data_IF_112787488194
#
_entry.id   IF_112787488194
#
_cell.length_a   1.000
_cell.length_b   1.000
_cell.length_c   1.000
_cell.angle_alpha   90.00
_cell.angle_beta   90.00
_cell.angle_gamma   90.00
#
_symmetry.space_group_name_H-M   'P 1'
#
loop_
_entity.id
_entity.type
_entity.pdbx_description
1 polymer ?
#
# COMPACT_ATOMS: atom_id res chain seq x y z
N UNK A 1 68.41 34.74 -13.08
CA UNK A 1 67.21 34.39 -12.34
C UNK A 1 66.36 35.11 -12.04
N UNK A 2 65.81 33.55 -12.02
CA UNK A 2 63.87 33.22 -11.86
C UNK A 2 63.24 34.08 -12.57
N UNK A 3 62.64 33.89 -13.71
CA UNK A 3 61.14 33.98 -13.77
C UNK A 3 60.01 33.13 -13.35
N UNK A 4 59.28 33.88 -12.21
CA UNK A 4 58.34 32.70 -12.04
C UNK A 4 57.37 32.87 -12.89
N UNK A 5 56.93 31.25 -13.10
CA UNK A 5 55.41 30.99 -13.77
C UNK A 5 54.39 31.44 -13.10
N UNK A 6 53.62 31.75 -13.44
CA UNK A 6 52.08 31.54 -13.03
C UNK A 6 50.93 31.45 -13.64
N UNK A 7 50.37 30.48 -12.99
CA UNK A 7 50.26 29.54 -13.46
C UNK A 7 48.48 30.01 -13.03
N UNK A 8 47.80 30.08 -13.80
CA UNK A 8 46.22 30.42 -13.95
C UNK A 8 45.49 29.05 -13.53
N UNK A 9 43.74 29.24 -12.96
CA UNK A 9 42.93 28.19 -12.88
C UNK A 9 42.99 27.59 -11.33
N UNK A 10 41.81 27.34 -10.70
CA UNK A 10 40.67 27.50 -10.41
C UNK A 10 39.89 28.11 -9.55
N UNK A 11 39.09 28.83 -9.91
CA UNK A 11 37.91 29.65 -8.59
C UNK A 11 37.11 27.97 -8.03
N UNK A 12 36.89 27.82 -6.69
CA UNK A 12 36.54 27.11 -6.35
C UNK A 12 34.74 27.13 -6.05
N UNK A 13 34.50 26.78 -7.25
CA UNK A 13 32.81 26.57 -6.95
C UNK A 13 31.93 26.31 -5.68
N UNK A 14 31.74 26.80 -4.32
CA UNK A 14 30.69 26.32 -3.88
C UNK A 14 29.55 25.91 -4.17
N UNK A 15 29.35 24.23 -3.82
CA UNK A 15 28.47 23.77 -4.28
C UNK A 15 27.12 24.00 -3.45
N UNK A 16 25.93 24.72 -3.50
CA UNK A 16 24.84 24.37 -2.55
C UNK A 16 24.13 22.92 -2.24
N UNK A 17 24.55 22.47 -1.19
CA UNK A 17 23.30 21.90 -0.56
C UNK A 17 22.25 21.92 0.10
N UNK A 18 21.33 21.47 -1.15
CA UNK A 18 19.64 21.50 -0.23
C UNK A 18 19.78 20.59 0.15
N UNK A 19 19.78 20.49 1.54
CA UNK A 19 18.96 19.46 2.64
C UNK A 19 17.51 19.54 2.75
N UNK A 20 17.18 18.46 1.43
CA UNK A 20 15.47 18.54 2.09
C UNK A 20 15.46 17.44 2.83
N UNK A 21 15.00 18.30 3.64
CA UNK A 21 13.98 17.81 4.75
C UNK A 21 12.74 17.19 4.76
N UNK A 22 12.81 15.93 4.01
CA UNK A 22 11.74 15.44 3.41
C UNK A 22 11.27 14.66 5.02
N UNK A 23 9.70 15.14 5.26
CA UNK A 23 9.34 15.09 6.29
C UNK A 23 9.02 13.53 6.72
N UNK A 24 9.83 13.63 7.90
CA UNK A 24 9.16 11.84 8.89
C UNK A 24 8.13 12.05 9.20
N UNK A 25 7.02 12.07 8.34
CA UNK A 25 5.82 11.67 8.87
C UNK A 25 5.63 10.54 8.96
N UNK A 26 5.54 10.00 9.83
CA UNK A 26 5.17 8.46 10.74
C UNK A 26 4.49 7.77 9.46
N UNK A 27 5.38 7.20 9.22
CA UNK A 27 4.79 6.22 7.82
C UNK A 27 3.87 5.11 8.50
N UNK A 28 3.08 5.16 7.80
CA UNK A 28 1.56 4.54 8.45
C UNK A 28 2.03 3.07 8.03
N UNK A 29 1.67 2.04 9.30
CA UNK A 29 1.53 0.84 9.17
C UNK A 29 1.23 0.26 8.25
N UNK A 30 1.12 -0.94 7.44
CA UNK A 30 0.62 -1.50 6.79
C UNK A 30 -0.51 -2.00 7.86
N UNK A 31 -1.78 -1.95 7.78
CA UNK A 31 -3.05 -2.57 8.02
C UNK A 31 -3.00 -4.11 8.17
N UNK A 32 -3.11 -5.31 8.61
CA UNK A 32 -3.20 -6.52 9.05
C UNK A 32 -4.63 -7.29 9.12
N UNK A 33 -4.80 -7.78 8.57
CA UNK A 33 -6.32 -8.24 8.60
C UNK A 33 -6.23 -9.56 9.77
N UNK A 34 -7.37 -10.20 10.71
CA UNK A 34 -7.50 -11.10 11.42
C UNK A 34 -9.25 -11.51 11.57
N UNK A 35 -9.13 -13.16 11.82
CA UNK A 35 -10.64 -13.24 11.78
C UNK A 35 -11.35 -12.50 12.65
N UNK A 36 -11.16 -11.60 13.62
CA UNK A 36 -11.50 -11.18 15.01
C UNK A 36 -11.83 -9.88 14.53
N UNK A 37 -11.56 -9.25 13.38
CA UNK A 37 -11.58 -7.85 13.37
C UNK A 37 -12.26 -7.42 12.33
N UNK A 38 -12.90 -6.11 12.37
CA UNK A 38 -13.98 -5.53 11.33
C UNK A 38 -13.51 -5.16 9.76
N UNK A 39 -13.03 -6.13 9.12
CA UNK A 39 -12.42 -6.00 7.77
C UNK A 39 -12.87 -4.72 6.84
N UNK A 40 -13.96 -4.26 6.91
CA UNK A 40 -14.47 -3.12 6.19
C UNK A 40 -13.94 -1.96 7.06
N UNK A 41 -13.65 -1.90 8.07
CA UNK A 41 -12.94 -0.55 9.26
C UNK A 41 -11.96 -0.74 8.27
N UNK A 42 -10.90 -1.27 8.33
CA UNK A 42 -9.73 -1.49 7.67
C UNK A 42 -9.52 -0.99 6.46
N UNK A 43 -10.60 -1.69 5.60
CA UNK A 43 -10.46 -1.34 3.93
C UNK A 43 -11.06 -0.14 3.52
N UNK A 44 -11.97 0.80 4.81
CA UNK A 44 -11.88 1.95 4.40
C UNK A 44 -11.27 2.94 4.63
N UNK A 45 -10.16 2.85 5.51
CA UNK A 45 -8.80 3.32 5.59
C UNK A 45 -7.68 2.93 5.70
N UNK A 46 -7.76 2.12 4.63
CA UNK A 46 -6.27 1.44 3.95
C UNK A 46 -5.41 2.24 3.10
N UNK A 47 -4.25 2.71 3.54
CA UNK A 47 -3.52 3.85 2.60
C UNK A 47 -2.98 3.69 1.52
N UNK A 48 -3.89 3.36 0.61
CA UNK A 48 -3.67 3.29 -0.60
C UNK A 48 -2.50 4.22 -1.28
N UNK A 49 -1.54 3.63 -2.33
CA UNK A 49 -0.91 4.68 -3.09
C UNK A 49 0.33 4.99 -2.24
N UNK A 50 0.49 4.48 -0.82
CA UNK A 50 1.49 4.79 0.01
C UNK A 50 2.68 3.65 0.64
N UNK A 51 1.96 2.66 0.48
CA UNK A 51 2.70 1.37 0.95
C UNK A 51 3.25 0.64 -0.18
N UNK A 52 4.96 0.93 0.14
CA UNK A 52 5.59 -0.22 -0.41
C UNK A 52 5.71 -1.24 -0.71
N UNK A 53 5.82 -2.75 -1.45
CA UNK A 53 5.57 -4.05 -1.58
C UNK A 53 6.85 -4.11 0.04
N UNK A 54 8.09 -3.70 -0.09
CA UNK A 54 9.46 -3.96 1.00
C UNK A 54 8.77 -3.42 1.96
N UNK A 55 7.80 -2.98 2.42
CA UNK A 55 7.74 -2.02 3.69
C UNK A 55 5.85 -3.14 4.36
N UNK A 56 5.15 -3.82 2.96
CA UNK A 56 4.67 -5.07 3.52
C UNK A 56 4.95 -6.08 3.80
N UNK A 57 6.00 -6.50 2.76
CA UNK A 57 6.74 -8.07 3.12
C UNK A 57 7.26 -7.26 4.61
N UNK A 58 8.18 -6.41 5.21
CA UNK A 58 8.95 -6.39 6.30
C UNK A 58 7.45 -6.50 7.79
N UNK A 59 6.71 -6.20 6.79
CA UNK A 59 5.43 -5.89 8.22
C UNK A 59 4.65 -7.47 8.48
N UNK A 60 4.17 -7.69 7.22
CA UNK A 60 3.06 -9.30 7.24
C UNK A 60 4.21 -10.14 7.11
N UNK A 61 5.41 -10.06 6.22
CA UNK A 61 6.29 -11.75 6.40
C UNK A 61 5.78 -11.72 4.78
N UNK A 62 6.39 -13.17 4.22
CA UNK A 62 6.25 -13.54 3.25
C UNK A 62 4.75 -14.01 2.93
N UNK A 63 4.34 -13.57 1.68
CA UNK A 63 2.91 -13.80 1.19
C UNK A 63 2.64 -15.74 1.41
N UNK A 64 1.40 -16.42 1.50
CA UNK A 64 1.34 -17.76 1.62
C UNK A 64 1.60 -17.81 -0.18
N UNK A 65 1.11 -16.73 -0.77
CA UNK A 65 1.26 -17.07 -3.11
C UNK A 65 1.24 -15.63 -3.23
N UNK A 66 2.04 -15.35 -4.29
CA UNK A 66 2.12 -14.72 -5.18
C UNK A 66 1.37 -14.63 -6.24
N UNK A 67 0.85 -13.68 -6.73
CA UNK A 67 -0.07 -13.76 -7.68
C UNK A 67 0.40 -12.69 -8.93
N UNK A 68 -0.24 -12.93 -10.16
CA UNK A 68 0.03 -12.10 -11.74
C UNK A 68 -1.75 -12.16 -11.39
N UNK A 69 -2.17 -10.81 -11.20
CA UNK A 69 -3.87 -10.29 -11.32
C UNK A 69 -3.54 -9.96 -13.23
N UNK A 70 -5.14 -10.29 -13.58
CA UNK A 70 -5.25 -10.69 -14.69
C UNK A 70 -5.15 -9.28 -15.73
N UNK A 71 -4.87 -8.00 -15.10
CA UNK A 71 -4.50 -7.03 -15.40
C UNK A 71 -2.95 -6.63 -15.24
N UNK A 72 -2.10 -7.72 -14.91
CA UNK A 72 -0.62 -7.95 -15.46
C UNK A 72 -0.20 -7.76 -13.82
N UNK A 73 -0.75 -6.79 -13.19
CA UNK A 73 -0.49 -6.13 -12.01
C UNK A 73 -0.05 -7.66 -11.17
N UNK A 74 0.82 -7.35 -9.89
CA UNK A 74 1.56 -8.76 -8.84
C UNK A 74 0.18 -8.33 -8.06
N UNK A 75 -0.05 -9.18 -7.18
CA UNK A 75 -1.01 -9.63 -6.17
C UNK A 75 -0.17 -10.21 -5.26
N UNK A 76 -0.29 -10.16 -3.38
CA UNK A 76 0.22 -11.16 -2.60
C UNK A 76 -1.25 -11.23 -1.82
N UNK A 77 -1.05 -13.04 -1.78
CA UNK A 77 -2.44 -13.72 -1.15
C UNK A 77 -1.44 -13.80 0.23
N UNK A 78 -2.70 -13.37 1.86
CA UNK A 78 -2.79 -14.00 2.71
C UNK A 78 -3.80 -14.55 3.09
N UNK A 79 -3.29 -15.46 3.90
CA UNK A 79 -4.70 -16.24 5.14
C UNK A 79 -4.66 -16.06 5.80
N UNK A 80 -6.14 -15.46 6.41
CA UNK A 80 -5.98 -14.97 8.09
C UNK A 80 -6.58 -16.59 9.52
N UNK A 81 -7.37 -16.93 8.56
CA UNK A 81 -7.99 -18.44 8.69
C UNK A 81 -9.15 -19.09 8.07
N UNK A 82 -9.50 -19.79 8.60
CA UNK A 82 -11.07 -20.14 8.17
C UNK A 82 -12.42 -20.48 8.97
N UNK A 83 -13.56 -19.71 8.18
CA UNK A 83 -14.51 -19.56 9.04
C UNK A 83 -16.09 -20.76 8.15
N UNK A 84 -16.33 -21.64 9.09
CA UNK A 84 -17.41 -22.23 8.65
C UNK A 84 -16.76 -23.36 6.95
N UNK A 85 -16.12 -23.20 6.83
CA UNK A 85 -15.06 -24.05 5.56
C UNK A 85 -15.08 -22.41 4.50
N UNK A 86 -15.33 -21.81 5.11
CA UNK A 86 -15.00 -20.36 4.37
C UNK A 86 -13.67 -19.98 4.25
N UNK A 87 -12.48 -19.57 3.47
CA UNK A 87 -11.70 -19.05 3.77
C UNK A 87 -11.77 -17.76 3.90
N UNK A 88 -10.93 -16.92 4.73
CA UNK A 88 -10.92 -15.91 5.28
C UNK A 88 -9.15 -15.37 4.75
N UNK A 89 -9.65 -14.94 3.50
CA UNK A 89 -8.14 -14.08 2.65
C UNK A 89 -8.10 -12.88 2.38
N UNK A 90 -7.25 -12.41 2.49
CA UNK A 90 -6.78 -10.86 1.86
C UNK A 90 -5.55 -10.84 0.48
N UNK A 91 -5.90 -10.28 -0.64
CA UNK A 91 -5.03 -9.44 -1.59
C UNK A 91 -4.65 -8.37 -2.06
N UNK A 92 -3.18 -7.80 -1.31
CA UNK A 92 -2.54 -6.68 -2.09
C UNK A 92 -2.06 -6.94 -3.29
N UNK A 93 -2.74 -6.28 -3.97
CA UNK A 93 -2.61 -5.58 -5.42
C UNK A 93 -1.47 -4.48 -5.20
N UNK A 94 -1.19 -4.44 -6.40
CA UNK A 94 0.53 -3.60 -6.15
C UNK A 94 0.40 -3.35 -7.62
N UNK A 95 0.64 -1.88 -7.71
CA UNK A 95 1.20 -1.49 -9.31
C UNK A 95 2.23 -1.49 -10.13
N UNK A 96 2.42 -1.42 -10.55
CA UNK A 96 3.85 -1.56 -11.38
C UNK A 96 5.55 -1.27 -11.18
N UNK A 97 5.17 0.24 -10.28
CA UNK A 97 6.10 0.59 -9.26
C UNK A 97 6.29 0.24 -7.64
N UNK A 98 5.22 -0.95 -7.86
CA UNK A 98 5.26 -1.57 -6.39
C UNK A 98 4.68 -1.23 -5.13
N UNK A 99 3.92 -0.12 -5.36
CA UNK A 99 2.86 0.34 -4.15
C UNK A 99 1.63 -0.61 -4.33
N UNK A 100 0.84 -0.43 -3.24
CA UNK A 100 -0.47 -1.16 -2.54
C UNK A 100 -1.18 0.05 -3.56
N UNK A 101 -2.36 -0.35 -4.39
CA UNK A 101 -3.22 0.39 -5.25
C UNK A 101 -4.52 -0.57 -4.85
N UNK A 102 -4.35 -1.41 -4.33
CA UNK A 102 -5.91 -2.21 -3.81
C UNK A 102 -5.97 -3.19 -3.05
N UNK A 103 -6.86 -3.16 -2.33
CA UNK A 103 -6.98 -4.37 -0.70
C UNK A 103 -7.68 -5.56 -1.58
N UNK A 104 -8.15 -6.67 -1.95
CA UNK A 104 -9.26 -7.50 -1.88
C UNK A 104 -9.40 -8.36 -0.84
N UNK A 105 -10.56 -8.26 -0.07
CA UNK A 105 -10.74 -9.29 1.15
C UNK A 105 -12.25 -10.02 0.92
N UNK A 106 -12.16 -11.57 1.24
CA UNK A 106 -13.06 -12.49 1.35
C UNK A 106 -13.33 -12.95 2.34
N UNK A 107 -14.24 -12.66 2.93
CA UNK A 107 -14.67 -14.16 4.25
C UNK A 107 -15.72 -14.45 4.27
N UNK A 108 -16.26 -15.75 5.22
CA UNK A 108 -17.86 -15.39 5.21
C UNK A 108 -18.75 -14.56 5.24
N UNK A 109 -18.12 -13.09 5.93
CA UNK A 109 -19.51 -12.23 5.69
C UNK A 109 -18.66 -10.96 4.43
N UNK A 110 -18.38 -11.92 3.95
CA UNK A 110 -17.98 -11.04 2.66
C UNK A 110 -17.83 -11.90 1.54
N UNK A 111 -18.65 -12.80 1.24
CA UNK A 111 -18.67 -13.68 0.41
C UNK A 111 -18.33 -13.54 -0.98
N UNK A 112 -19.11 -11.97 -1.64
CA UNK A 112 -18.26 -11.97 -2.99
C UNK A 112 -16.87 -11.40 -2.90
N UNK A 113 -16.36 -11.02 -2.08
CA UNK A 113 -15.34 -9.72 -1.67
C UNK A 113 -16.04 -8.68 -1.71
N UNK A 114 -14.57 -7.68 -1.33
CA UNK A 114 -15.00 -6.46 -1.09
C UNK A 114 -13.23 -5.84 -1.29
N UNK A 115 -13.25 -4.76 -1.70
CA UNK A 115 -11.88 -4.07 -1.75
C UNK A 115 -12.24 -2.56 -1.40
N UNK A 116 -10.76 -2.13 -0.75
CA UNK A 116 -10.46 -1.01 -0.02
C UNK A 116 -10.78 0.24 -1.38
N UNK A 117 -10.73 -0.11 -2.43
CA UNK A 117 -10.66 0.93 -3.43
C UNK A 117 -12.03 1.54 -3.63
N UNK A 118 -12.96 0.52 -3.32
CA UNK A 118 -14.75 0.25 -3.90
C UNK A 118 -14.98 1.54 -2.32
N UNK A 119 -14.47 0.47 -1.09
CA UNK A 119 -14.49 1.59 -0.18
C UNK A 119 -14.87 2.74 -0.22
N UNK A 120 -13.43 3.28 -0.52
CA UNK A 120 -12.99 4.84 -0.55
C UNK A 120 -13.22 5.58 -1.55
N UNK A 121 -13.74 5.24 -2.66
CA UNK A 121 -14.31 5.12 -3.66
C UNK A 121 -15.75 5.63 -3.31
N UNK A 122 -16.71 5.42 -2.83
CA UNK A 122 -18.40 5.01 -2.32
C UNK A 122 -17.79 6.29 -1.39
N UNK A 123 -17.71 6.32 -0.29
CA UNK A 123 -17.31 7.81 0.72
C UNK A 123 -16.62 8.27 0.52
N UNK A 124 -16.46 8.84 -0.72
CA UNK A 124 -15.85 9.85 -1.47
C UNK A 124 -16.74 10.33 -2.60
N UNK A 125 -17.61 9.79 -2.74
CA UNK A 125 -18.55 10.04 -3.82
C UNK A 125 -19.79 10.25 -3.09
N UNK A 126 -20.03 9.38 -2.24
CA UNK A 126 -21.57 9.13 -1.28
C UNK A 126 -21.36 9.17 0.26
N UNK A 127 -20.91 10.66 0.74
CA UNK A 127 -20.66 10.64 2.17
C UNK A 127 -21.37 10.28 2.85
N UNK A 128 -22.82 10.56 2.34
CA UNK A 128 -24.22 10.16 3.10
C UNK A 128 -24.84 9.07 3.30
N UNK A 129 -24.13 7.50 2.13
CA UNK A 129 -24.37 6.83 2.82
C UNK A 129 -23.52 5.81 3.10
N UNK A 130 -23.50 5.76 4.17
CA UNK A 130 -22.81 5.15 5.09
C UNK A 130 -23.14 3.25 4.44
N UNK A 131 -22.23 3.07 3.79
CA UNK A 131 -22.11 1.53 3.45
C UNK A 131 -21.95 0.96 5.34
N UNK A 132 -23.68 0.60 5.43
CA UNK A 132 -23.76 -0.26 6.27
C UNK A 132 -25.38 -1.46 5.75
N UNK A 133 -24.53 -2.27 5.20
CA UNK A 133 -25.20 -3.40 4.43
C UNK A 133 -23.92 -4.15 3.81
N UNK A 134 -24.43 -5.68 3.11
CA UNK A 134 -23.78 -6.40 2.50
C UNK A 134 -23.46 -5.98 1.02
N UNK A 135 -21.84 -6.24 0.33
CA UNK A 135 -21.93 -5.80 -0.49
C UNK A 135 -22.73 -5.48 -1.49
N UNK A 136 -22.08 -5.03 -2.13
CA UNK A 136 -23.04 -4.72 -3.99
C UNK A 136 -23.24 -6.52 -4.32
N UNK A 137 -24.33 -6.96 -3.86
CA UNK A 137 -24.33 -8.06 -4.77
C UNK A 137 -25.49 -9.30 -3.94
N UNK A 138 -26.33 -8.81 -2.62
CA UNK A 138 -26.99 -9.17 -1.50
C UNK A 138 -28.44 -8.32 -1.99
#
# INVERSE_FOLDING_TARGET
MNMKRINYVALLSILLTEIAVAGMAKKSMPPVFSINQDAEKILQTYPLGSLEMQEVFAHHGGPDRKLILPNGNKGWLYAVGNEAGIPNIYILHFSGDGKVIDVFHKSLHYKNGHSALQYQFLQAITPELKITGPGPGE
#
